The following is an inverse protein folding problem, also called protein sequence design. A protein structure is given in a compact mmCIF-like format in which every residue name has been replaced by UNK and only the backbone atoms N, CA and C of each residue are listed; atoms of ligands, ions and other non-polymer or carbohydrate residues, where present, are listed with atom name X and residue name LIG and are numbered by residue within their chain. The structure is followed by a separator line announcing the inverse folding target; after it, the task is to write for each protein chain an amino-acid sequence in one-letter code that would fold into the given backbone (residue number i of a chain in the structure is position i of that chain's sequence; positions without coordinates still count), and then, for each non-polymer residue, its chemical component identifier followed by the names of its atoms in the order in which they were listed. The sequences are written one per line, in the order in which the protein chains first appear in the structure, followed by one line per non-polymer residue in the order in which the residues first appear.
data_IF_973075650462
#
_entry.id   IF_973075650462
#
_cell.length_a   1.000
_cell.length_b   1.000
_cell.length_c   1.000
_cell.angle_alpha   90.00
_cell.angle_beta   90.00
_cell.angle_gamma   90.00
#
_symmetry.space_group_name_H-M   'P 1'
#
loop_
_entity.id
_entity.type
_entity.pdbx_description
1 polymer ?
#
# COMPACT_ATOMS: atom_id res chain seq x y z
N UNK A 1 23.95 13.58 10.95
CA UNK A 1 24.03 12.91 10.32
C UNK A 1 23.11 11.62 10.24
N UNK A 2 22.57 11.54 8.92
CA UNK A 2 21.97 10.58 8.57
C UNK A 2 22.57 9.27 7.91
N UNK A 3 22.29 7.85 8.72
CA UNK A 3 22.93 6.93 8.10
C UNK A 3 24.29 7.16 8.75
N UNK A 4 24.96 7.96 8.96
CA UNK A 4 26.48 8.26 9.13
C UNK A 4 27.08 9.08 7.97
N UNK A 5 26.18 9.92 7.17
CA UNK A 5 26.28 10.74 6.28
C UNK A 5 25.87 12.00 6.09
N UNK A 6 26.83 13.11 6.17
CA UNK A 6 26.39 14.64 6.03
C UNK A 6 25.19 14.59 5.37
N UNK A 7 24.31 14.47 5.18
CA UNK A 7 23.05 14.92 4.24
C UNK A 7 21.85 15.71 4.91
N UNK A 8 21.48 16.67 3.62
CA UNK A 8 20.85 17.44 4.12
C UNK A 8 19.01 16.99 3.83
N UNK A 9 18.49 17.02 5.17
CA UNK A 9 17.16 16.51 5.26
C UNK A 9 15.99 17.27 4.61
N UNK A 10 15.36 17.18 3.34
CA UNK A 10 14.18 18.06 2.69
C UNK A 10 12.67 17.25 3.16
N UNK A 11 11.69 18.33 3.76
CA UNK A 11 10.77 17.83 4.13
C UNK A 11 9.44 18.18 3.53
N UNK A 12 8.67 17.63 3.65
CA UNK A 12 7.22 18.36 3.26
C UNK A 12 5.72 17.04 3.41
N UNK A 13 4.93 17.31 2.77
CA UNK A 13 3.71 16.77 2.65
C UNK A 13 3.08 16.01 1.37
N UNK A 14 4.12 15.85 0.55
CA UNK A 14 3.77 15.08 -0.79
C UNK A 14 3.94 14.01 -0.83
N UNK A 15 4.05 13.11 -1.29
CA UNK A 15 4.24 11.50 -0.85
C UNK A 15 4.76 11.33 -2.35
N UNK A 16 5.95 10.78 -2.30
CA UNK A 16 6.49 10.15 -3.47
C UNK A 16 6.38 8.55 -3.52
N UNK A 17 6.00 8.04 -4.34
CA UNK A 17 6.15 6.76 -4.49
C UNK A 17 7.65 6.15 -5.01
N UNK A 18 8.07 5.01 -3.76
CA UNK A 18 9.40 4.16 -4.83
C UNK A 18 9.12 3.24 -5.10
N UNK A 19 9.58 2.48 -6.44
CA UNK A 19 9.60 1.65 -7.13
C UNK A 19 10.69 0.67 -7.28
N UNK A 20 10.48 -1.04 -7.51
CA UNK A 20 10.91 -2.31 -8.16
C UNK A 20 11.82 -2.60 -6.54
N UNK A 21 10.62 -2.23 -6.17
CA UNK A 21 11.21 -3.00 -3.73
C UNK A 21 10.93 -4.29 -4.16
N UNK A 22 9.41 -4.90 -4.96
CA UNK A 22 9.91 -6.08 -4.75
C UNK A 22 11.05 -7.04 -5.36
N UNK A 23 11.93 -6.65 -5.60
CA UNK A 23 13.30 -6.91 -5.76
C UNK A 23 14.32 -6.56 -4.99
N UNK A 24 14.13 -6.08 -3.82
CA UNK A 24 14.63 -4.94 -2.95
C UNK A 24 14.66 -5.59 -1.60
N UNK A 25 13.54 -6.71 -0.73
CA UNK A 25 12.71 -6.97 -0.05
C UNK A 25 14.05 -7.40 0.86
N UNK A 26 14.97 -7.87 0.78
CA UNK A 26 15.93 -8.77 1.60
C UNK A 26 16.56 -7.44 2.25
N UNK A 27 16.75 -6.24 1.18
CA UNK A 27 17.27 -5.10 1.83
C UNK A 27 16.62 -4.21 2.92
N UNK A 28 15.01 -4.08 2.49
CA UNK A 28 13.66 -3.50 2.90
C UNK A 28 13.63 -4.34 4.73
N UNK A 29 13.85 -5.75 4.62
CA UNK A 29 13.50 -6.22 5.68
C UNK A 29 15.08 -5.98 6.21
N UNK A 30 16.20 -6.08 5.93
CA UNK A 30 17.62 -5.29 6.73
C UNK A 30 16.81 -3.99 7.27
N UNK A 31 16.29 -3.33 6.43
CA UNK A 31 16.32 -1.74 7.16
C UNK A 31 15.14 -1.71 8.33
N UNK A 32 13.88 -2.47 8.37
CA UNK A 32 13.44 -2.43 9.35
C UNK A 32 13.63 -3.64 10.98
N UNK A 33 14.79 -4.46 10.52
CA UNK A 33 15.75 -4.98 11.03
C UNK A 33 14.88 -6.85 11.05
N UNK A 34 14.31 -7.59 12.32
CA UNK A 34 13.95 -8.70 12.16
C UNK A 34 12.57 -8.94 11.26
N UNK A 35 12.41 -9.96 10.96
CA UNK A 35 11.18 -10.10 9.98
C UNK A 35 10.38 -10.47 11.29
N UNK A 36 9.41 -10.11 11.26
CA UNK A 36 8.44 -10.29 12.10
C UNK A 36 7.42 -11.40 11.54
N UNK A 37 7.46 -12.81 11.69
CA UNK A 37 6.26 -13.57 11.02
C UNK A 37 5.01 -13.63 10.74
N UNK A 38 4.27 -12.46 11.71
CA UNK A 38 2.92 -12.17 11.65
C UNK A 38 2.20 -10.77 11.99
N UNK A 39 3.26 -9.94 11.59
CA UNK A 39 2.84 -8.31 11.88
C UNK A 39 2.82 -7.19 10.79
N UNK A 40 1.70 -6.43 10.90
CA UNK A 40 2.39 -5.26 10.05
C UNK A 40 3.50 -4.02 9.99
N UNK A 41 4.03 -3.90 9.48
CA UNK A 41 5.17 -2.96 9.15
C UNK A 41 4.81 -1.60 9.17
N UNK A 42 5.14 -0.56 9.82
CA UNK A 42 4.97 0.82 9.89
C UNK A 42 6.59 1.22 10.44
N UNK A 43 7.10 1.53 9.51
CA UNK A 43 9.05 1.63 9.94
C UNK A 43 9.24 3.37 9.44
N UNK A 44 9.29 4.17 10.13
CA UNK A 44 9.54 5.45 9.89
C UNK A 44 11.29 5.31 9.63
N UNK A 45 11.69 6.06 8.67
CA UNK A 45 12.96 6.28 8.19
C UNK A 45 13.41 7.31 7.55
N UNK A 46 15.08 7.52 6.98
CA UNK A 46 15.44 8.45 6.24
C UNK A 46 15.83 7.78 5.27
N UNK A 47 15.65 8.21 3.89
CA UNK A 47 16.29 7.63 2.81
C UNK A 47 16.74 8.73 2.20
N UNK A 48 18.27 8.63 1.51
CA UNK A 48 18.90 9.22 0.28
C UNK A 48 18.77 8.62 -0.86
N UNK A 49 18.61 10.26 -2.03
CA UNK A 49 18.37 10.19 -3.19
C UNK A 49 19.72 10.47 -3.75
N UNK A 50 20.16 9.05 -5.01
CA UNK A 50 21.47 8.87 -5.29
C UNK A 50 20.95 8.67 -6.58
N UNK A 51 21.73 10.03 -7.66
CA UNK A 51 21.66 9.41 -9.22
C UNK A 51 22.72 8.64 -9.83
N UNK A 52 22.04 7.84 -10.57
CA UNK A 52 22.85 6.89 -11.09
C UNK A 52 23.17 7.68 -12.71
N UNK A 53 24.14 7.84 -13.14
CA UNK A 53 24.49 8.68 -14.28
C UNK A 53 25.05 7.56 -15.24
N UNK A 54 25.20 6.24 -14.69
CA UNK A 54 25.62 5.52 -15.99
C UNK A 54 24.19 4.10 -15.97
N UNK A 55 23.89 4.26 -15.52
CA UNK A 55 22.48 3.20 -15.52
C UNK A 55 21.96 2.82 -16.76
N UNK A 56 22.31 1.35 -17.06
CA UNK A 56 21.66 1.02 -18.65
C UNK A 56 20.33 1.38 -18.59
N UNK A 57 19.51 1.03 -17.75
CA UNK A 57 17.50 0.59 -18.17
C UNK A 57 17.27 2.30 -17.91
N UNK A 58 17.83 3.01 -17.46
CA UNK A 58 17.11 4.39 -16.97
C UNK A 58 18.30 5.59 -16.83
N UNK A 59 18.70 6.67 -18.00
CA UNK A 59 19.31 7.27 -18.06
C UNK A 59 19.65 8.60 -17.01
N UNK A 60 18.00 8.59 -16.24
CA UNK A 60 17.75 9.35 -15.02
C UNK A 60 17.41 8.99 -13.99
N UNK A 61 18.14 7.36 -13.77
CA UNK A 61 17.97 6.45 -12.81
C UNK A 61 17.98 7.30 -11.14
N UNK A 62 17.14 7.63 -10.52
CA UNK A 62 17.75 8.02 -8.68
C UNK A 62 17.43 6.88 -7.97
N UNK A 63 18.56 6.40 -7.14
CA UNK A 63 18.39 5.07 -6.33
C UNK A 63 17.84 5.62 -4.82
N UNK A 64 17.21 4.95 -4.51
CA UNK A 64 16.91 4.96 -2.76
C UNK A 64 17.45 4.35 -1.38
N UNK A 65 18.19 5.25 -1.08
CA UNK A 65 18.79 4.31 -0.44
C UNK A 65 18.25 4.54 1.56
N UNK A 66 18.38 3.11 1.71
CA UNK A 66 17.82 3.39 3.89
C UNK A 66 18.55 3.03 4.31
N UNK A 67 19.41 3.31 5.68
CA UNK A 67 20.08 2.79 6.36
C UNK A 67 21.33 1.85 5.83
N UNK A 68 22.11 1.98 5.06
CA UNK A 68 23.24 1.44 3.82
C UNK A 68 22.29 0.41 2.71
N UNK A 69 20.88 0.47 2.72
CA UNK A 69 20.11 -0.91 1.75
C UNK A 69 20.17 -0.14 0.23
N UNK A 70 19.95 -0.57 -0.61
CA UNK A 70 19.14 -0.09 -1.79
C UNK A 70 18.13 -0.31 -1.57
N UNK A 71 16.76 0.33 -1.52
CA UNK A 71 15.65 0.11 -1.33
C UNK A 71 14.58 -0.15 -2.39
N UNK A 72 15.10 0.61 -3.52
CA UNK A 72 14.42 0.64 -4.76
C UNK A 72 14.72 1.95 -5.37
N UNK A 73 13.80 2.59 -6.35
CA UNK A 73 14.26 3.66 -7.34
C UNK A 73 12.82 4.81 -7.11
N UNK A 74 13.18 6.41 -7.50
CA UNK A 74 11.82 6.54 -7.94
C UNK A 74 11.84 6.09 -9.51
N UNK A 75 10.38 6.45 -9.77
CA UNK A 75 10.12 6.04 -11.29
C UNK A 75 10.38 6.89 -12.31
N UNK A 76 10.18 6.41 -13.70
CA UNK A 76 11.16 6.67 -14.56
C UNK A 76 11.01 8.74 -14.65
N UNK A 77 9.50 8.56 -14.59
CA UNK A 77 9.55 9.91 -15.19
C UNK A 77 9.54 10.77 -13.55
N UNK A 78 9.26 10.23 -12.76
CA UNK A 78 9.73 11.03 -11.58
C UNK A 78 11.52 11.41 -11.18
N UNK A 79 12.17 10.22 -11.38
CA UNK A 79 13.76 10.70 -12.14
C UNK A 79 13.82 11.22 -12.88
N UNK A 80 13.03 11.50 -13.77
CA UNK A 80 13.25 12.31 -14.96
C UNK A 80 13.13 13.88 -14.44
N UNK A 81 11.76 14.07 -13.98
CA UNK A 81 11.20 15.24 -12.91
C UNK A 81 12.11 15.64 -11.88
N UNK A 82 12.65 15.10 -11.04
CA UNK A 82 13.61 15.40 -9.40
C UNK A 82 14.77 15.32 -10.02
N UNK A 83 15.55 14.86 -11.01
CA UNK A 83 16.81 14.79 -11.42
C UNK A 83 17.18 16.27 -11.36
N UNK A 84 16.94 17.04 -12.05
CA UNK A 84 18.12 18.75 -12.06
C UNK A 84 17.63 19.09 -10.75
N UNK A 85 16.60 18.96 -10.34
CA UNK A 85 16.49 19.24 -8.51
C UNK A 85 17.62 18.95 -7.68
N UNK A 86 17.73 17.02 -7.33
CA UNK A 86 18.18 16.57 -6.86
C UNK A 86 19.66 16.99 -6.60
N UNK A 87 20.32 16.83 -8.62
CA UNK A 87 21.92 17.03 -8.94
C UNK A 87 22.10 18.20 -8.28
N UNK A 88 21.48 19.43 -8.45
CA UNK A 88 21.30 20.96 -8.06
C UNK A 88 21.79 20.75 -6.55
N UNK A 89 20.63 20.32 -6.01
CA UNK A 89 21.25 20.12 -3.91
C UNK A 89 21.91 19.39 -4.11
N UNK A 90 22.49 18.06 -4.21
CA UNK A 90 23.61 17.87 -4.23
C UNK A 90 24.65 18.03 -4.25
N UNK A 91 24.99 18.72 -5.01
CA UNK A 91 26.56 19.61 -4.98
C UNK A 91 26.33 20.25 -3.58
N UNK A 92 25.88 20.51 -3.08
CA UNK A 92 26.01 21.32 -1.80
C UNK A 92 26.20 20.24 -0.47
N UNK A 93 25.08 19.27 -0.61
CA UNK A 93 25.37 17.83 0.27
C UNK A 93 24.20 17.14 0.02
N UNK A 94 24.44 15.57 0.01
CA UNK A 94 23.55 14.31 0.02
C UNK A 94 22.48 14.93 0.22
N UNK A 95 21.05 14.47 -0.52
CA UNK A 95 20.02 14.83 -0.42
C UNK A 95 19.09 13.75 0.14
N UNK A 96 18.90 14.08 1.58
CA UNK A 96 17.87 13.24 2.58
C UNK A 96 15.97 13.74 2.00
N UNK A 97 15.21 12.47 2.24
CA UNK A 97 13.81 12.91 2.73
C UNK A 97 13.36 11.81 3.92
N UNK A 98 12.11 12.44 4.33
CA UNK A 98 11.59 11.32 5.13
C UNK A 98 11.05 10.55 4.66
N UNK A 99 11.30 8.84 4.97
CA UNK A 99 10.79 7.70 4.08
C UNK A 99 9.79 6.73 5.39
N UNK A 100 8.61 6.08 5.03
CA UNK A 100 7.72 5.26 5.91
C UNK A 100 7.98 3.87 4.75
N UNK A 101 8.66 2.72 5.78
CA UNK A 101 8.46 1.50 5.05
C UNK A 101 7.70 1.25 5.69
N UNK A 102 6.57 0.37 4.86
CA UNK A 102 5.19 0.27 5.57
C UNK A 102 4.62 -1.47 4.14
N UNK A 103 4.07 -2.11 5.02
CA UNK A 103 3.66 -3.43 4.42
C UNK A 103 3.75 -4.39 5.95
N UNK A 104 4.20 -5.50 5.21
CA UNK A 104 4.23 -7.00 6.38
C UNK A 104 2.49 -7.69 5.87
N UNK A 105 2.53 -8.51 7.07
CA UNK A 105 1.13 -9.03 6.61
C UNK A 105 1.05 -10.21 7.97
N UNK A 106 -0.13 -10.73 8.30
CA UNK A 106 -0.47 -11.82 9.29
C UNK A 106 -1.20 -13.12 8.07
N UNK A 107 -0.57 -14.04 8.26
CA UNK A 107 -1.08 -15.45 7.61
C UNK A 107 0.16 -15.82 6.73
N UNK A 108 -0.53 -17.01 6.18
CA UNK A 108 0.65 -17.62 5.33
C UNK A 108 1.26 -17.17 3.85
N UNK A 109 1.16 -16.40 3.99
CA UNK A 109 2.16 -15.72 2.12
C UNK A 109 3.10 -14.75 2.96
N UNK A 110 3.74 -14.69 1.59
CA UNK A 110 5.05 -13.68 1.52
C UNK A 110 4.89 -12.44 1.60
N UNK A 111 5.11 -12.04 2.98
CA UNK A 111 5.04 -10.21 3.25
C UNK A 111 5.95 -9.46 2.74
N UNK A 112 5.34 -8.79 1.94
CA UNK A 112 6.14 -7.62 0.78
C UNK A 112 6.11 -6.53 1.91
N UNK A 113 7.22 -5.36 1.82
CA UNK A 113 7.52 -4.32 1.98
C UNK A 113 7.15 -3.02 1.02
N UNK A 114 6.73 -2.33 1.05
CA UNK A 114 6.99 -0.99 -0.04
C UNK A 114 7.30 0.56 1.05
N UNK A 115 7.32 0.85 0.00
CA UNK A 115 8.44 2.54 0.48
C UNK A 115 8.01 3.68 -0.08
N UNK A 116 7.91 4.62 0.81
CA UNK A 116 6.77 6.01 0.30
C UNK A 116 7.82 7.05 1.07
N UNK A 117 7.93 8.06 0.28
CA UNK A 117 8.96 9.75 0.62
C UNK A 117 7.74 10.58 1.02
N UNK A 118 8.01 11.56 1.55
CA UNK A 118 8.03 13.02 1.98
C UNK A 118 8.62 13.88 1.47
N UNK A 119 8.26 14.98 0.83
CA UNK A 119 8.72 15.79 0.80
C UNK A 119 8.07 17.11 0.38
N UNK A 120 8.69 17.97 -0.31
CA UNK A 120 8.37 19.43 -0.33
C UNK A 120 8.59 19.79 -2.28
N UNK A 121 8.12 19.57 -3.13
CA UNK A 121 8.81 19.25 -4.74
C UNK A 121 9.07 21.03 -4.87
N UNK A 122 9.15 22.15 -4.04
CA UNK A 122 9.42 23.24 -4.51
C UNK A 122 11.51 23.06 -4.12
N UNK A 123 11.31 22.57 -3.35
CA UNK A 123 12.93 22.34 -3.04
C UNK A 123 13.75 21.74 -3.86
N UNK A 124 12.92 21.01 -5.00
CA UNK A 124 13.95 20.18 -6.24
C UNK A 124 13.62 21.40 -7.10
N UNK A 125 13.00 22.47 -6.95
CA UNK A 125 12.53 22.95 -7.93
C UNK A 125 11.06 23.01 -9.20
N UNK A 126 10.54 21.94 -8.74
CA UNK A 126 9.24 22.00 -9.32
C UNK A 126 8.05 22.91 -8.33
N UNK A 127 7.60 23.15 -9.61
CA UNK A 127 6.28 23.88 -8.76
C UNK A 127 5.51 23.34 -7.49
N UNK A 128 4.84 23.39 -6.67
CA UNK A 128 4.13 22.56 -5.63
C UNK A 128 2.77 22.25 -6.26
N UNK A 129 2.66 21.12 -7.14
CA UNK A 129 1.62 21.01 -7.78
C UNK A 129 0.89 20.11 -7.10
N UNK A 130 -0.80 21.13 -7.52
CA UNK A 130 -2.00 20.22 -6.99
C UNK A 130 -1.10 19.05 -8.23
N UNK A 131 -1.08 17.57 -7.89
CA UNK A 131 -1.02 16.48 -8.62
C UNK A 131 -0.57 16.74 -10.49
N UNK A 132 0.93 16.47 -10.26
CA UNK A 132 1.72 16.65 -11.35
C UNK A 132 2.14 15.16 -11.64
N UNK A 133 1.33 13.88 -12.22
CA UNK A 133 2.10 13.01 -12.65
C UNK A 133 2.86 13.04 -13.43
N UNK A 134 4.07 12.23 -14.17
CA UNK A 134 4.71 11.54 -15.06
C UNK A 134 4.03 11.51 -16.18
N UNK A 135 5.33 11.78 -16.70
CA UNK A 135 5.36 12.63 -18.14
C UNK A 135 5.11 11.03 -19.14
N UNK A 136 4.39 11.26 -19.68
CA UNK A 136 4.08 9.93 -20.88
C UNK A 136 3.97 8.38 -20.94
N UNK A 137 4.06 8.13 -19.33
CA UNK A 137 3.22 6.69 -19.04
C UNK A 137 1.80 6.65 -19.20
N UNK A 138 0.97 6.81 -19.33
CA UNK A 138 -0.38 6.43 -18.84
C UNK A 138 -0.95 6.22 -17.70
N UNK A 139 -0.28 6.12 -16.65
CA UNK A 139 -0.89 5.29 -15.35
C UNK A 139 -2.28 5.00 -14.87
N UNK A 140 -2.48 6.37 -14.57
CA UNK A 140 -4.31 6.07 -14.17
C UNK A 140 -5.00 6.88 -15.64
N UNK A 141 -4.29 7.31 -16.19
CA UNK A 141 -4.60 8.43 -17.08
C UNK A 141 -5.24 9.82 -16.36
N UNK A 142 -5.11 10.35 -15.52
CA UNK A 142 -5.35 11.29 -14.84
C UNK A 142 -4.31 12.61 -14.99
N UNK A 143 -2.97 12.17 -15.06
CA UNK A 143 -1.62 12.81 -15.34
C UNK A 143 -2.52 13.35 -16.92
N UNK A 144 -2.26 12.46 -17.73
CA UNK A 144 -2.60 12.94 -19.42
C UNK A 144 -4.36 13.57 -19.27
N UNK A 145 -5.01 13.34 -18.56
CA UNK A 145 -6.26 14.08 -18.49
C UNK A 145 -5.99 15.27 -18.26
N UNK A 146 -5.19 16.17 -17.38
CA UNK A 146 -5.23 17.51 -17.41
C UNK A 146 -3.87 17.73 -17.92
N UNK A 147 -3.25 16.98 -18.90
CA UNK A 147 -2.35 18.13 -19.35
C UNK A 147 -3.17 17.94 -21.17
N UNK A 148 -4.72 17.08 -21.23
CA UNK A 148 -4.95 17.15 -22.57
C UNK A 148 -6.31 18.08 -22.59
N UNK A 149 -6.67 18.13 -21.27
CA UNK A 149 -7.57 19.26 -21.18
C UNK A 149 -7.21 20.89 -21.30
N UNK A 150 -5.93 21.17 -20.46
CA UNK A 150 -5.01 21.89 -21.27
C UNK A 150 -4.68 22.64 -22.33
N UNK A 151 -4.90 21.82 -23.34
CA UNK A 151 -4.54 21.64 -24.50
C UNK A 151 -5.98 21.63 -25.77
N UNK A 152 -7.01 21.16 -24.96
CA UNK A 152 -8.60 21.11 -26.25
C UNK A 152 -9.82 20.70 -25.01
N UNK A 153 -9.73 21.03 -24.32
CA UNK A 153 -11.04 21.86 -23.17
C UNK A 153 -11.79 20.84 -23.19
N UNK A 154 -11.99 19.37 -23.29
CA UNK A 154 -12.72 18.61 -23.05
C UNK A 154 -13.08 17.59 -22.29
N UNK A 155 -12.44 17.76 -21.24
CA UNK A 155 -13.67 17.83 -19.74
C UNK A 155 -12.94 18.54 -18.60
N UNK A 156 -13.66 18.62 -17.59
CA UNK A 156 -13.50 19.95 -16.76
C UNK A 156 -12.70 18.98 -15.18
N UNK A 157 -11.39 18.60 -15.36
CA UNK A 157 -10.67 18.61 -13.75
C UNK A 157 -10.81 19.92 -12.86
N UNK A 158 -11.17 20.57 -12.96
CA UNK A 158 -10.86 22.27 -11.96
C UNK A 158 -11.84 21.92 -11.00
N UNK A 159 -12.45 20.93 -10.51
CA UNK A 159 -13.37 20.28 -9.25
C UNK A 159 -12.32 19.79 -8.46
N UNK A 160 -10.93 18.77 -8.77
CA UNK A 160 -10.11 18.30 -8.23
C UNK A 160 -9.67 19.56 -7.12
N UNK A 161 -9.31 20.41 -7.60
CA UNK A 161 -8.51 21.65 -6.80
C UNK A 161 -9.50 22.36 -6.14
N UNK A 162 -10.85 22.44 -6.36
CA UNK A 162 -12.04 22.91 -5.28
C UNK A 162 -12.06 22.09 -4.17
N UNK A 163 -11.70 20.59 -4.36
CA UNK A 163 -11.94 19.39 -3.25
C UNK A 163 -11.19 20.19 -1.74
N UNK A 164 -12.49 20.04 -0.77
CA UNK A 164 -12.00 20.58 0.44
C UNK A 164 -11.12 19.62 1.18
N UNK A 165 -9.96 19.89 1.76
CA UNK A 165 -8.89 18.78 2.56
C UNK A 165 -9.59 18.37 3.56
N UNK A 166 -10.57 18.74 4.00
CA UNK A 166 -11.57 17.87 4.91
C UNK A 166 -12.11 16.80 4.51
N UNK A 167 -11.45 15.32 4.68
CA UNK A 167 -11.77 14.11 3.91
C UNK A 167 -13.60 13.83 3.83
N UNK A 168 -14.80 13.97 4.78
CA UNK A 168 -15.77 14.14 5.07
C UNK A 168 -16.25 14.98 4.17
N UNK A 169 -16.00 16.71 4.32
CA UNK A 169 -16.61 17.54 3.10
C UNK A 169 -16.21 17.21 2.01
N UNK A 170 -15.32 16.78 1.30
CA UNK A 170 -15.08 16.19 0.08
C UNK A 170 -15.53 15.26 -0.39
N UNK A 171 -16.08 14.15 0.70
CA UNK A 171 -16.85 13.25 -0.13
C UNK A 171 -17.96 13.18 -0.27
N UNK A 172 -18.43 14.24 0.80
CA UNK A 172 -19.66 15.32 0.31
C UNK A 172 -19.74 15.87 -1.04
N UNK A 173 -19.05 16.43 -1.49
CA UNK A 173 -19.11 17.27 -2.75
C UNK A 173 -18.33 16.46 -3.74
N UNK A 174 -17.58 15.51 -3.54
CA UNK A 174 -18.00 14.34 -5.25
C UNK A 174 -18.69 13.80 -5.20
N UNK A 175 -19.69 13.18 -4.34
CA UNK A 175 -21.02 12.32 -4.33
C UNK A 175 -21.95 13.42 -4.92
N UNK A 176 -22.07 14.90 -4.47
CA UNK A 176 -22.70 16.12 -5.34
C UNK A 176 -22.56 16.28 -6.72
N UNK A 177 -21.20 16.40 -7.16
CA UNK A 177 -20.50 16.50 -8.18
C UNK A 177 -20.75 15.26 -9.45
N UNK A 178 -20.92 14.14 -8.71
CA UNK A 178 -21.26 12.99 -9.28
C UNK A 178 -23.29 12.85 -9.28
N UNK A 179 -23.82 13.38 -8.75
CA UNK A 179 -25.33 13.41 -9.52
C UNK A 179 -25.63 14.28 -10.42
N UNK A 180 -24.84 15.40 -10.96
CA UNK A 180 -24.81 15.75 -12.32
C UNK A 180 -24.00 16.00 -13.35
N UNK A 181 -22.96 15.39 -12.88
CA UNK A 181 -22.01 15.19 -14.21
C UNK A 181 -22.04 14.44 -15.20
N UNK A 182 -22.37 15.14 -16.34
CA UNK A 182 -22.30 14.29 -17.73
C UNK A 182 -21.16 13.27 -18.24
N UNK A 183 -20.01 14.18 -17.79
CA UNK A 183 -19.01 13.63 -18.54
C UNK A 183 -18.22 12.20 -17.70
N UNK A 184 -17.88 10.74 -18.82
CA UNK A 184 -17.49 9.70 -17.91
C UNK A 184 -16.19 10.11 -17.94
N UNK A 185 -15.30 10.81 -18.27
CA UNK A 185 -13.73 10.85 -18.20
C UNK A 185 -13.65 11.20 -16.64
N UNK A 186 -14.49 12.43 -16.68
CA UNK A 186 -14.66 13.53 -15.11
C UNK A 186 -15.31 12.65 -13.78
N UNK A 187 -16.25 12.02 -14.24
CA UNK A 187 -17.01 10.78 -13.59
C UNK A 187 -15.98 9.77 -12.87
N UNK A 188 -15.41 9.31 -13.74
CA UNK A 188 -13.96 8.04 -13.34
C UNK A 188 -13.29 8.45 -12.28
N UNK A 189 -12.62 10.11 -12.29
CA UNK A 189 -11.75 10.43 -11.74
C UNK A 189 -12.38 10.76 -10.32
N UNK A 190 -13.45 11.03 -10.35
CA UNK A 190 -14.51 11.62 -9.17
C UNK A 190 -14.50 10.23 -8.42
N UNK A 191 -15.10 9.30 -9.09
CA UNK A 191 -15.39 8.26 -8.46
C UNK A 191 -13.64 7.30 -7.68
N UNK A 192 -12.94 7.49 -8.41
CA UNK A 192 -11.63 7.08 -8.29
C UNK A 192 -10.79 7.48 -6.21
N UNK A 193 -11.37 8.95 -6.84
CA UNK A 193 -10.46 10.47 -5.56
C UNK A 193 -11.66 9.61 -4.39
N UNK A 194 -13.25 9.84 -4.62
CA UNK A 194 -14.41 9.38 -3.75
C UNK A 194 -13.88 7.93 -3.28
N UNK A 195 -13.11 7.08 -4.32
CA UNK A 195 -13.08 5.66 -3.43
C UNK A 195 -11.83 5.15 -2.61
N UNK A 196 -10.77 6.36 -2.96
CA UNK A 196 -9.40 6.62 -2.27
C UNK A 196 -9.86 7.13 -0.66
N UNK A 197 -10.69 8.33 -0.52
CA UNK A 197 -11.06 8.82 0.60
C UNK A 197 -11.55 7.90 1.34
N UNK A 198 -12.60 7.01 0.78
CA UNK A 198 -13.73 6.24 1.66
C UNK A 198 -12.61 5.38 2.71
N UNK A 199 -11.76 4.64 1.53
CA UNK A 199 -10.67 3.80 1.62
C UNK A 199 -10.22 3.71 2.84
N UNK A 200 -9.59 5.11 2.89
CA UNK A 200 -8.49 5.84 3.56
C UNK A 200 -9.37 6.01 5.42
N UNK A 201 -11.01 5.93 5.48
CA UNK A 201 -11.85 6.32 6.75
C UNK A 201 -12.01 5.10 7.05
N UNK A 202 -11.53 3.85 6.50
CA UNK A 202 -12.27 2.50 6.81
C UNK A 202 -11.73 1.78 8.22
N UNK A 203 -10.38 2.59 8.73
CA UNK A 203 -9.76 2.40 9.94
C UNK A 203 -10.13 3.21 10.69
N UNK A 204 -11.23 4.07 10.72
CA UNK A 204 -11.30 5.26 11.63
C UNK A 204 -13.27 5.52 11.79
N UNK A 205 -13.89 4.96 10.47
CA UNK A 205 -14.99 5.06 10.80
C UNK A 205 -15.47 3.86 9.97
N UNK A 206 -16.42 3.45 10.91
CA UNK A 206 -17.24 1.64 10.97
C UNK A 206 -17.72 1.55 9.73
N UNK A 207 -18.86 2.96 8.78
CA UNK A 207 -19.43 2.53 7.91
C UNK A 207 -18.74 3.15 6.25
N UNK A 208 -17.41 3.62 6.64
CA UNK A 208 -16.87 4.15 5.64
C UNK A 208 -16.20 2.96 4.51
N UNK A 209 -16.39 1.72 4.84
CA UNK A 209 -15.90 0.25 4.10
C UNK A 209 -17.31 0.07 3.68
N UNK A 210 -18.24 0.02 3.82
CA UNK A 210 -19.51 -0.04 3.48
C UNK A 210 -19.32 0.88 1.89
N UNK A 211 -19.47 2.26 2.54
CA UNK A 211 -19.27 3.50 1.37
C UNK A 211 -18.86 2.99 0.79
N UNK A 212 -17.12 2.62 0.71
CA UNK A 212 -16.45 2.63 -0.14
C UNK A 212 -16.94 1.09 -1.39
N UNK A 213 -17.25 0.13 -0.65
CA UNK A 213 -18.30 -0.57 -1.19
C UNK A 213 -19.19 -0.21 -2.30
N UNK A 214 -19.98 0.08 -1.79
CA UNK A 214 -21.54 0.86 -2.34
C UNK A 214 -20.37 1.83 -4.04
N UNK A 215 -19.30 2.72 -3.49
CA UNK A 215 -18.83 3.27 -4.62
C UNK A 215 -18.22 2.72 -5.60
N UNK A 216 -17.50 1.81 -5.44
CA UNK A 216 -16.67 0.85 -6.17
C UNK A 216 -17.99 0.19 -6.95
N UNK A 217 -19.36 -0.01 -6.23
CA UNK A 217 -20.45 -0.83 -7.19
C UNK A 217 -21.23 0.07 -8.08
N UNK A 218 -21.17 1.45 -8.00
CA UNK A 218 -21.75 2.38 -8.50
C UNK A 218 -21.10 2.95 -9.63
N UNK A 219 -19.49 3.33 -9.37
CA UNK A 219 -18.41 3.05 -10.05
C UNK A 219 -17.96 1.81 -11.72
N UNK A 220 -18.39 0.78 -11.34
CA UNK A 220 -18.48 -0.45 -12.23
C UNK A 220 -19.90 -0.22 -13.36
N UNK A 221 -20.58 -0.13 -12.35
CA UNK A 221 -21.89 -0.03 -13.49
C UNK A 221 -21.92 1.00 -14.65
N UNK A 222 -20.88 2.11 -14.42
CA UNK A 222 -20.74 3.19 -15.04
C UNK A 222 -19.64 2.80 -15.93
N UNK A 223 -18.84 1.73 -15.69
CA UNK A 223 -17.45 1.34 -16.29
C UNK A 223 -17.57 0.85 -17.69
N UNK A 224 -18.67 0.20 -18.38
CA UNK A 224 -18.35 -0.03 -19.67
C UNK A 224 -18.04 1.11 -20.98
N UNK A 225 -19.02 2.21 -20.19
CA UNK A 225 -19.36 3.23 -20.97
C UNK A 225 -18.27 4.39 -20.95
N UNK A 226 -16.99 4.48 -19.25
CA UNK A 226 -16.09 4.81 -18.99
C UNK A 226 -14.82 4.64 -19.60
N UNK A 227 -14.98 3.11 -19.92
CA UNK A 227 -14.19 2.53 -20.57
C UNK A 227 -13.73 2.96 -22.50
N UNK A 228 -14.83 2.96 -22.87
CA UNK A 228 -15.08 3.78 -24.04
C UNK A 228 -14.70 4.45 -24.37
N UNK A 229 -14.95 5.82 -23.55
CA UNK A 229 -14.40 7.14 -23.37
C UNK A 229 -12.94 7.25 -22.88
N UNK A 230 -12.50 6.85 -22.56
CA UNK A 230 -11.04 5.96 -21.72
C UNK A 230 -10.10 5.78 -22.89
N UNK A 231 -10.70 4.94 -23.56
CA UNK A 231 -10.08 4.17 -24.76
C UNK A 231 -10.19 4.80 -26.03
N UNK A 232 -11.05 6.16 -26.47
CA UNK A 232 -10.86 7.08 -26.97
C UNK A 232 -10.04 8.19 -27.00
N UNK A 233 -10.19 8.67 -25.95
CA UNK A 233 -9.30 9.96 -25.34
C UNK A 233 -7.94 9.45 -25.24
N UNK A 234 -7.36 7.89 -24.61
CA UNK A 234 -5.77 8.16 -24.93
C UNK A 234 -5.51 6.59 -25.72
N UNK A 235 -6.46 6.38 -26.56
CA UNK A 235 -5.70 4.90 -27.27
C UNK A 235 -5.60 4.10 -26.68
N UNK A 236 -6.10 3.65 -25.21
CA UNK A 236 -5.82 2.56 -24.72
C UNK A 236 -6.12 2.89 -23.03
N UNK A 237 -6.77 1.80 -22.38
CA UNK A 237 -7.45 1.76 -21.04
C UNK A 237 -6.25 2.28 -19.67
N UNK A 238 -6.41 2.58 -19.26
CA UNK A 238 -5.27 3.03 -18.07
C UNK A 238 -5.66 2.08 -16.87
N UNK A 239 -5.02 2.45 -15.76
CA UNK A 239 -5.42 1.47 -14.55
C UNK A 239 -6.09 2.03 -14.10
N UNK A 240 -7.26 0.40 -14.06
CA UNK A 240 -8.46 0.35 -13.34
C UNK A 240 -8.28 0.08 -11.89
N UNK A 241 -7.43 0.95 -11.07
CA UNK A 241 -6.92 0.74 -9.60
C UNK A 241 -7.83 -0.23 -8.91
N UNK A 242 -9.48 0.17 -9.27
CA UNK A 242 -10.52 -0.24 -8.12
C UNK A 242 -10.47 -2.04 -8.27
N UNK A 243 -10.51 -2.83 -9.32
CA UNK A 243 -10.76 -3.57 -9.72
C UNK A 243 -9.40 -4.49 -8.65
N UNK A 244 -8.38 -4.11 -9.02
CA UNK A 244 -7.44 -4.86 -8.03
C UNK A 244 -7.69 -4.73 -6.33
N UNK A 245 -8.11 -3.19 -6.30
CA UNK A 245 -8.36 -3.16 -5.00
C UNK A 245 -9.74 -3.58 -4.25
N UNK A 246 -10.43 -3.91 -5.01
CA UNK A 246 -11.90 -4.97 -4.43
C UNK A 246 -11.08 -6.16 -4.75
N UNK A 247 -10.50 -7.02 -5.46
CA UNK A 247 -9.58 -8.20 -4.73
C UNK A 247 -8.93 -8.20 -3.78
N UNK A 248 -8.01 -7.51 -3.67
CA UNK A 248 -7.59 -7.42 -1.91
C UNK A 248 -8.52 -7.27 -0.73
N UNK A 249 -10.04 -6.26 -1.03
CA UNK A 249 -11.03 -6.36 -0.19
C UNK A 249 -11.51 -7.46 0.14
N UNK A 250 -11.88 -8.45 -1.36
CA UNK A 250 -12.72 -9.89 -0.75
C UNK A 250 -11.60 -10.73 -0.54
N UNK A 251 -10.78 -10.72 -1.24
CA UNK A 251 -9.59 -11.63 -0.50
C UNK A 251 -9.62 -11.40 1.12
N UNK A 252 -9.30 -10.32 2.00
CA UNK A 252 -9.63 -9.76 3.24
C UNK A 252 -10.81 -10.66 3.98
N UNK A 253 -11.85 -10.34 3.22
CA UNK A 253 -13.55 -10.65 3.63
C UNK A 253 -13.52 -12.12 3.47
N UNK A 254 -12.72 -13.15 2.81
CA UNK A 254 -12.79 -14.22 2.23
C UNK A 254 -13.91 -14.78 1.50
N UNK A 255 -14.62 -13.57 0.97
CA UNK A 255 -15.22 -13.55 -0.19
C UNK A 255 -14.92 -14.02 -1.38
N UNK A 256 -14.38 -15.13 -1.32
CA UNK A 256 -13.71 -15.27 -2.62
C UNK A 256 -14.27 -15.93 -3.91
N UNK A 257 -15.89 -15.53 -3.67
CA UNK A 257 -16.60 -15.61 -5.00
C UNK A 257 -16.68 -14.09 -6.15
N UNK A 258 -16.99 -13.39 -5.05
CA UNK A 258 -16.91 -11.75 -5.03
C UNK A 258 -15.37 -11.39 -5.55
N UNK A 259 -14.54 -11.90 -5.47
CA UNK A 259 -12.85 -11.28 -5.63
C UNK A 259 -12.77 -12.09 -7.15
N UNK A 260 -13.56 -13.56 -7.16
CA UNK A 260 -12.99 -13.45 -8.53
C UNK A 260 -13.86 -12.95 -9.36
N UNK A 261 -15.35 -12.73 -8.74
CA UNK A 261 -15.78 -11.39 -9.96
C UNK A 261 -15.29 -10.54 -10.49
N UNK A 262 -15.01 -9.79 -9.38
CA UNK A 262 -13.79 -8.10 -9.78
C UNK A 262 -12.69 -8.70 -10.67
N UNK A 263 -11.92 -9.91 -10.36
CA UNK A 263 -10.96 -10.12 -11.44
C UNK A 263 -11.13 -10.11 -12.78
N UNK A 264 -12.50 -11.02 -12.92
CA UNK A 264 -12.80 -11.68 -14.38
C UNK A 264 -13.82 -10.08 -14.69
N UNK A 265 -14.38 -9.32 -14.15
CA UNK A 265 -14.94 -7.81 -14.49
C UNK A 265 -13.59 -7.43 -14.83
N UNK A 266 -12.57 -6.69 -14.29
CA UNK A 266 -11.47 -5.80 -14.28
C UNK A 266 -10.62 -6.19 -15.64
N UNK A 267 -10.27 -7.99 -16.19
CA UNK A 267 -9.63 -8.46 -16.99
C UNK A 267 -10.81 -8.39 -18.64
N UNK A 268 -12.18 -8.45 -18.06
CA UNK A 268 -12.68 -7.77 -18.98
C UNK A 268 -12.59 -6.54 -19.66
N UNK A 269 -12.99 -5.53 -18.71
CA UNK A 269 -12.68 -4.09 -19.40
C UNK A 269 -11.39 -3.90 -20.17
N UNK A 270 -10.33 -4.37 -19.24
CA UNK A 270 -9.32 -4.25 -20.06
C UNK A 270 -8.96 -4.91 -21.61
N UNK A 271 -9.52 -5.88 -21.76
CA UNK A 271 -9.82 -6.54 -23.21
C UNK A 271 -8.16 -7.14 -23.54
N UNK A 272 -8.14 -6.43 -24.95
CA UNK A 272 -6.55 -6.57 -25.67
C UNK A 272 -6.13 -5.06 -25.13
N UNK A 273 -6.57 -3.92 -24.46
CA UNK A 273 -6.51 -2.76 -24.69
C UNK A 273 -5.68 -1.84 -23.58
N UNK A 274 -5.42 -2.86 -22.07
CA UNK A 274 -4.65 -2.01 -21.71
C UNK A 274 -3.33 -1.53 -22.59
N UNK A 275 -3.37 -0.36 -21.18
CA UNK A 275 -1.89 0.13 -21.68
C UNK A 275 -0.78 -0.42 -21.17
N UNK A 276 -0.66 -1.00 -19.94
CA UNK A 276 0.38 -2.18 -19.60
C UNK A 276 -0.25 -3.65 -19.10
N UNK A 277 0.63 -4.39 -19.86
CA UNK A 277 0.29 -5.62 -19.82
C UNK A 277 0.58 -5.97 -18.12
N UNK A 278 1.06 -5.34 -17.59
CA UNK A 278 1.38 -6.16 -16.17
C UNK A 278 0.11 -5.56 -15.03
N UNK A 279 -0.91 -4.61 -15.74
CA UNK A 279 -2.03 -4.80 -15.05
C UNK A 279 -2.77 -5.93 -15.04
N UNK A 280 -3.00 -6.47 -16.21
CA UNK A 280 -3.45 -7.62 -16.02
C UNK A 280 -3.17 -8.71 -15.92
N UNK A 281 -1.82 -9.06 -15.50
CA UNK A 281 -0.99 -10.17 -15.40
C UNK A 281 -1.44 -10.39 -14.02
N UNK A 282 -1.61 -9.04 -13.32
CA UNK A 282 -1.87 -9.15 -11.55
C UNK A 282 -3.23 -9.67 -11.53
N UNK A 283 -4.04 -8.86 -12.55
CA UNK A 283 -5.51 -9.76 -12.54
C UNK A 283 -5.54 -11.15 -12.48
N UNK A 284 -4.98 -11.52 -13.47
CA UNK A 284 -5.07 -12.88 -13.77
C UNK A 284 -4.09 -13.70 -12.75
N UNK A 285 -3.43 -13.46 -11.79
CA UNK A 285 -2.54 -13.90 -10.68
C UNK A 285 -3.53 -14.07 -10.12
N UNK A 286 -4.36 -12.78 -9.47
CA UNK A 286 -4.97 -13.18 -8.58
C UNK A 286 -6.78 -14.21 -8.63
N UNK A 287 -7.22 -13.97 -10.41
CA UNK A 287 -8.50 -14.85 -10.39
C UNK A 287 -7.49 -16.00 -10.63
N UNK A 288 -6.37 -16.60 -10.88
CA UNK A 288 -5.88 -17.88 -10.83
C UNK A 288 -5.94 -18.97 -9.30
N UNK A 289 -5.64 -17.73 -8.56
CA UNK A 289 -5.88 -17.93 -6.96
C UNK A 289 -7.18 -17.92 -6.74
N UNK A 290 -8.28 -16.99 -6.56
CA UNK A 290 -9.49 -17.31 -6.43
C UNK A 290 -10.04 -18.64 -7.22
N UNK A 291 -9.27 -18.79 -8.12
CA UNK A 291 -10.35 -19.90 -8.69
C UNK A 291 -9.96 -21.35 -7.73
N UNK A 292 -8.73 -21.71 -7.75
CA UNK A 292 -7.63 -22.44 -6.59
C UNK A 292 -8.01 -22.67 -5.45
N UNK A 293 -8.98 -21.45 -4.64
CA UNK A 293 -9.75 -21.37 -3.31
C UNK A 293 -10.93 -21.92 -3.49
N UNK A 294 -11.79 -21.60 -4.87
CA UNK A 294 -12.97 -21.88 -4.78
C UNK A 294 -13.04 -23.67 -4.80
N UNK A 295 -11.88 -24.26 -5.98
CA UNK A 295 -11.74 -25.93 -5.92
C UNK A 295 -11.37 -26.44 -5.02
N UNK A 296 -10.11 -25.48 -4.12
CA UNK A 296 -10.03 -26.42 -2.68
C UNK A 296 -11.24 -27.06 -2.21
N UNK A 297 -11.41 -27.95 -1.48
CA UNK A 297 -12.34 -28.39 -0.88
C UNK A 297 -11.97 -27.87 0.65
N UNK A 298 -13.24 -27.00 1.02
CA UNK A 298 -13.50 -25.78 2.26
C UNK A 298 -13.19 -26.86 3.18
N UNK A 299 -11.85 -26.52 4.15
CA UNK A 299 -11.61 -27.32 5.68
C UNK A 299 -12.77 -27.88 5.97
N UNK A 300 -13.06 -28.73 6.31
CA UNK A 300 -14.37 -29.02 7.10
C UNK A 300 -14.37 -28.22 8.13
N UNK A 301 -15.53 -27.24 8.47
CA UNK A 301 -16.04 -26.59 9.74
C UNK A 301 -15.52 -27.02 10.95
N UNK A 302 -14.70 -26.13 11.31
CA UNK A 302 -13.72 -26.79 13.10
C UNK A 302 -15.35 -27.33 13.75
N UNK A 303 -15.15 -28.16 13.94
CA UNK A 303 -16.21 -29.19 14.76
C UNK A 303 -16.78 -28.77 15.59
N UNK A 304 -17.95 -28.38 16.07
CA UNK A 304 -18.03 -26.97 16.86
C UNK A 304 -17.44 -27.58 18.41
N UNK A 305 -16.57 -26.41 18.41
CA UNK A 305 -16.38 -26.68 20.12
C UNK A 305 -17.53 -27.14 20.87
N UNK A 306 -17.48 -28.62 21.28
CA UNK A 306 -17.55 -28.46 22.29
C UNK A 306 -17.11 -27.58 23.64
N UNK A 307 -18.19 -26.87 24.17
CA UNK A 307 -18.20 -26.49 24.87
C UNK A 307 -17.38 -27.04 26.37
N UNK A 308 -16.32 -26.97 26.88
CA UNK A 308 -15.64 -27.40 27.78
C UNK A 308 -16.53 -27.10 28.90
N UNK A 309 -17.18 -28.48 29.37
CA UNK A 309 -17.67 -28.86 30.49
C UNK A 309 -16.55 -28.10 31.60
N UNK A 310 -17.08 -27.49 32.68
CA UNK A 310 -16.90 -26.64 33.38
C UNK A 310 -15.58 -27.94 34.19
N UNK A 311 -14.58 -27.93 34.08
CA UNK A 311 -13.87 -28.87 34.56
C UNK A 311 -12.96 -28.16 35.63
N UNK A 312 -13.81 -28.84 36.72
CA UNK A 312 -13.18 -28.28 38.30
C UNK A 312 -11.60 -28.14 37.90
N UNK A 313 -10.99 -26.70 37.89
CA UNK A 313 -9.41 -26.74 38.12
C UNK A 313 -8.70 -27.68 39.52
N UNK A 314 -8.34 -28.83 39.31
CA UNK A 314 -7.86 -29.44 40.01
C UNK A 314 -6.21 -28.78 40.01
N UNK A 315 -5.70 -27.99 40.74
CA UNK A 315 -4.59 -27.19 41.15
C UNK A 315 -3.47 -28.21 41.40
N UNK A 316 -2.78 -28.85 40.54
CA UNK A 316 -1.66 -29.95 40.21
C UNK A 316 -0.66 -29.26 41.03
N UNK A 317 -0.36 -29.39 42.22
CA UNK A 317 0.91 -28.68 42.39
C UNK A 317 2.29 -29.65 41.89
N UNK A 318 2.79 -29.07 41.77
CA UNK A 318 4.57 -29.69 41.09
C UNK A 318 5.71 -29.39 42.13
N UNK A 319 6.73 -30.29 42.57
CA UNK A 319 7.99 -30.06 43.38
C UNK A 319 8.96 -30.11 42.15
N UNK A 320 10.23 -28.74 42.68
CA UNK A 320 10.99 -28.50 41.76
C UNK A 320 12.28 -27.92 42.69
N UNK A 321 13.49 -28.91 42.35
CA UNK A 321 14.38 -28.86 42.94
C UNK A 321 15.82 -27.41 42.25
N UNK A 322 15.99 -26.15 43.08
CA UNK A 322 16.60 -25.09 43.35
C UNK A 322 17.87 -25.20 42.81
N UNK A 323 18.18 -24.90 41.16
CA UNK A 323 19.57 -24.77 40.75
C UNK A 323 20.94 -24.15 42.12
N UNK A 324 20.14 -23.28 42.63
CA UNK A 324 21.04 -22.64 43.46
C UNK A 324 21.57 -22.91 45.00
N UNK A 325 20.36 -23.17 45.74
CA UNK A 325 20.12 -23.35 46.66
C UNK A 325 20.49 -25.60 47.12
N UNK A 326 20.01 -25.74 46.04
CA UNK A 326 19.49 -27.77 46.19
C UNK A 326 18.41 -27.46 46.89
N UNK A 327 17.39 -26.99 47.44
CA UNK A 327 16.13 -26.89 47.98
C UNK A 327 14.88 -27.17 47.33
N UNK A 328 14.20 -27.71 47.55
CA UNK A 328 12.75 -28.24 46.85
C UNK A 328 12.10 -27.45 47.32
N UNK A 329 10.83 -26.85 46.05
CA UNK A 329 10.02 -26.37 46.61
C UNK A 329 8.78 -26.49 45.73
N UNK A 330 7.20 -26.41 46.10
CA UNK A 330 6.20 -26.26 45.86
C UNK A 330 5.70 -25.53 44.73
N UNK A 331 5.11 -25.29 43.70
CA UNK A 331 3.90 -24.41 43.01
C UNK A 331 2.91 -25.17 42.43
N UNK A 332 2.46 -24.17 41.91
CA UNK A 332 0.91 -24.63 41.25
C UNK A 332 1.82 -24.65 39.53
N UNK A 333 1.68 -26.07 39.10
CA UNK A 333 1.96 -26.01 37.59
C UNK A 333 0.60 -24.88 36.80
N UNK A 334 1.74 -23.82 35.93
CA UNK A 334 1.22 -23.57 35.16
C UNK A 334 1.65 -23.50 33.73
N UNK A 335 1.10 -23.33 32.77
CA UNK A 335 1.89 -23.51 31.43
C UNK A 335 2.64 -22.33 31.37
N UNK A 336 4.02 -22.73 30.86
CA UNK A 336 5.52 -22.17 30.79
C UNK A 336 6.78 -22.73 31.09
N UNK A 337 7.77 -21.75 30.90
CA UNK A 337 9.16 -22.52 31.13
C UNK A 337 9.04 -22.84 33.12
N UNK A 338 9.48 -23.95 33.07
CA UNK A 338 10.07 -24.28 34.59
C UNK A 338 11.12 -22.97 35.31
N UNK A 339 10.93 -22.92 36.56
CA UNK A 339 11.74 -21.86 37.29
C UNK A 339 12.64 -22.74 37.58
N UNK A 340 14.03 -22.02 37.29
CA UNK A 340 15.56 -23.24 37.90
C UNK A 340 15.52 -22.32 39.30
N UNK A 341 15.50 -21.42 40.03
CA UNK A 341 15.33 -20.91 41.14
C UNK A 341 14.11 -20.90 42.28
N UNK A 342 14.57 -21.12 43.65
CA UNK A 342 13.24 -21.04 44.41
C UNK A 342 12.85 -19.90 44.55
N UNK A 343 12.05 -19.20 45.37
CA UNK A 343 11.02 -17.75 45.44
C UNK A 343 12.69 -17.14 46.18
N UNK A 344 13.03 -17.42 47.47
CA UNK A 344 14.31 -16.88 48.22
C UNK A 344 15.29 -16.32 47.15
N UNK A 345 16.01 -17.69 46.20
CA UNK A 345 16.87 -17.59 45.69
C UNK A 345 16.52 -17.13 44.20
N UNK A 346 16.05 -16.04 43.91
CA UNK A 346 14.86 -15.54 42.96
C UNK A 346 14.82 -14.16 43.41
N UNK A 347 14.34 -13.96 44.56
CA UNK A 347 14.59 -12.42 44.68
C UNK A 347 15.89 -11.93 45.19
N UNK A 348 16.35 -12.55 45.17
CA UNK A 348 18.06 -12.31 45.33
C UNK A 348 18.99 -12.53 44.24
N UNK A 349 18.24 -12.36 43.71
CA UNK A 349 18.98 -12.57 41.76
C UNK A 349 18.32 -11.34 41.10
#
# INVERSE_FOLDING_TARGET
MVNGVAATLYSGGETLEVVGESYRQEGLWGVVGQRPTNQRVHHEAVALLVPETGNPYDANAIAVWIAGHHVGYLSRDDAAAYRPGVERLAVSAPVALNAVVVGGGFGNGVAILGVFLDHDPTDFGLSPTRYRPSTGELRTGLSQAFQTDELDDSYDLSWLNDLPQDTRRAITQLRTLLISDPDLIDRHFMFSELEARLYKLRDVEDAALAEFDDACAQHDSEMDRIRTALHQKFGAVPLLEMYKQQCVRQQKAKDFERGLWWAERGLALYGTDAYSQDWTDDLKKRLAWFRMKLDSPSPAAPRPRTSPKSVEMTLVVENLTCTRCGCIWERTRVRGRKPLLCPSCAADA
#
